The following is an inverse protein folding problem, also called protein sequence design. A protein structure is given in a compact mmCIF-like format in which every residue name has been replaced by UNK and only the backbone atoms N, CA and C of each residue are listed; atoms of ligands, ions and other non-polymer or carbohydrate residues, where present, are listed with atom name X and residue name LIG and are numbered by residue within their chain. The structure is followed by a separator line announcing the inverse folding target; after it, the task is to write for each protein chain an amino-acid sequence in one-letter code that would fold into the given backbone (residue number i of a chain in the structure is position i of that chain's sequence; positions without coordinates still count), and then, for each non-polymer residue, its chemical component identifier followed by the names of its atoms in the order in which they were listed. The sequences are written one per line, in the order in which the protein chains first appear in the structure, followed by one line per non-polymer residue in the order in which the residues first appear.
data_IF_373499874575
#
_entry.id   IF_373499874575
#
_cell.length_a   1.000
_cell.length_b   1.000
_cell.length_c   1.000
_cell.angle_alpha   90.00
_cell.angle_beta   90.00
_cell.angle_gamma   90.00
#
_symmetry.space_group_name_H-M   'P 1'
#
loop_
_entity.id
_entity.type
_entity.pdbx_description
1 polymer ?
#
# COMPACT_ATOMS: atom_id res chain seq x y z
N UNK A 1 -10.81 0.13 9.68
CA UNK A 1 -11.03 -0.94 9.37
C UNK A 1 -11.20 -0.93 7.98
N UNK A 2 -11.53 -0.13 7.23
CA UNK A 2 -11.73 -0.06 5.92
C UNK A 2 -10.20 0.14 4.85
N UNK A 3 -9.28 0.76 5.77
CA UNK A 3 -8.04 0.24 5.21
C UNK A 3 -7.13 -1.25 5.36
N UNK A 4 -7.63 -2.20 5.94
CA UNK A 4 -7.11 -3.22 6.00
C UNK A 4 -7.95 -3.97 4.49
N UNK A 5 -8.86 -3.82 4.19
CA UNK A 5 -9.65 -4.35 2.94
C UNK A 5 -8.77 -4.02 1.90
N UNK A 6 -8.56 -5.04 0.44
CA UNK A 6 -7.89 -4.91 -0.71
C UNK A 6 -9.18 -4.31 -1.79
N UNK A 7 -10.04 -3.78 -1.35
CA UNK A 7 -11.10 -3.31 -1.93
C UNK A 7 -10.72 -2.18 -2.75
N UNK A 8 -11.20 -1.99 -4.69
CA UNK A 8 -11.38 -0.83 -5.02
C UNK A 8 -11.88 0.32 -4.40
N UNK A 9 -11.82 1.59 -4.49
CA UNK A 9 -12.07 2.75 -4.19
C UNK A 9 -12.73 2.44 -2.89
N UNK A 10 -11.51 1.84 -1.79
CA UNK A 10 -11.54 1.89 -0.09
C UNK A 10 -11.42 3.34 0.44
N UNK A 11 -10.64 4.27 -0.41
CA UNK A 11 -10.52 5.49 -0.28
C UNK A 11 -11.91 6.33 -0.20
N UNK A 12 -12.42 5.94 -1.03
CA UNK A 12 -13.93 6.00 -1.21
C UNK A 12 -14.74 6.16 -0.12
N UNK A 13 -14.82 4.82 0.10
CA UNK A 13 -15.67 4.07 1.70
C UNK A 13 -15.39 4.66 2.64
N UNK A 14 -13.92 5.19 2.53
CA UNK A 14 -13.42 5.22 4.02
C UNK A 14 -13.45 6.92 3.80
N UNK A 15 -13.36 7.77 3.08
CA UNK A 15 -13.39 8.85 2.89
C UNK A 15 -14.92 9.45 3.76
N UNK A 16 -16.21 8.36 2.21
CA UNK A 16 -17.23 8.79 2.99
C UNK A 16 -17.95 8.88 4.13
N UNK A 17 -17.09 7.51 5.17
CA UNK A 17 -17.19 7.40 6.55
C UNK A 17 -16.87 8.19 7.46
N UNK A 18 -15.70 8.33 6.97
CA UNK A 18 -15.09 9.87 8.11
C UNK A 18 -16.27 11.27 7.59
N UNK A 19 -15.89 11.60 6.72
CA UNK A 19 -17.07 12.61 6.29
C UNK A 19 -18.49 12.54 6.59
N UNK A 20 -19.55 11.74 6.65
CA UNK A 20 -20.38 11.05 7.49
C UNK A 20 -20.15 10.83 8.84
N UNK A 21 -19.32 11.20 9.34
CA UNK A 21 -18.99 11.07 11.21
C UNK A 21 -18.82 12.01 11.61
N UNK A 22 -18.17 13.14 10.34
CA UNK A 22 -17.69 14.46 11.10
C UNK A 22 -18.68 15.59 10.32
N UNK A 23 -19.70 15.01 9.60
CA UNK A 23 -20.58 16.22 9.51
C UNK A 23 -21.06 16.76 10.39
N UNK A 24 -21.51 17.97 10.74
CA UNK A 24 -22.62 18.35 11.53
C UNK A 24 -23.95 18.98 10.21
N UNK A 25 -25.39 17.75 10.72
CA UNK A 25 -26.42 17.72 10.01
C UNK A 25 -26.27 18.71 8.65
N UNK A 26 -26.70 17.61 7.54
CA UNK A 26 -28.04 18.05 6.49
C UNK A 26 -27.23 18.55 5.41
N UNK A 27 -26.00 18.95 4.86
CA UNK A 27 -26.07 19.13 3.06
C UNK A 27 -24.52 18.26 2.96
N UNK A 28 -25.14 17.76 1.83
CA UNK A 28 -24.18 17.53 0.14
C UNK A 28 -23.79 19.41 -0.30
N UNK A 29 -23.09 20.48 0.66
CA UNK A 29 -23.07 21.43 0.03
C UNK A 29 -22.39 22.47 0.93
N UNK A 30 -20.95 22.85 0.78
CA UNK A 30 -20.30 23.89 0.97
C UNK A 30 -20.83 24.78 1.54
N UNK A 31 -21.09 24.88 3.31
CA UNK A 31 -20.98 25.62 4.41
C UNK A 31 -19.50 25.71 4.98
N UNK A 32 -18.72 24.48 5.24
CA UNK A 32 -17.78 24.22 6.16
C UNK A 32 -16.44 24.16 5.59
N UNK A 33 -16.64 24.95 4.01
CA UNK A 33 -14.90 24.99 3.33
C UNK A 33 -14.06 25.55 4.35
N UNK A 34 -14.37 25.99 5.12
CA UNK A 34 -12.90 27.03 5.51
C UNK A 34 -12.70 26.08 7.05
N UNK A 35 -12.88 24.64 7.43
CA UNK A 35 -12.74 24.38 8.47
C UNK A 35 -11.47 23.48 8.16
N UNK A 36 -10.32 24.19 8.50
CA UNK A 36 -8.61 23.71 8.32
C UNK A 36 -8.79 22.47 9.11
N UNK A 37 -9.08 21.83 10.26
CA UNK A 37 -9.09 20.25 10.67
C UNK A 37 -9.41 19.80 10.09
N UNK A 38 -11.25 19.99 9.26
CA UNK A 38 -11.85 19.21 8.16
C UNK A 38 -10.81 18.92 6.79
N UNK A 39 -10.33 19.51 6.49
CA UNK A 39 -9.09 19.64 5.56
C UNK A 39 -8.12 18.73 5.56
N UNK A 40 -7.65 18.23 7.19
CA UNK A 40 -6.64 17.46 7.24
C UNK A 40 -7.24 16.56 7.64
N UNK A 41 -8.56 15.93 7.82
CA UNK A 41 -8.50 14.49 7.60
C UNK A 41 -8.66 14.24 6.49
N UNK A 42 -8.26 14.72 5.40
CA UNK A 42 -8.23 13.83 4.00
C UNK A 42 -7.00 13.37 3.82
N UNK A 43 -5.94 14.19 4.81
CA UNK A 43 -4.61 14.01 4.60
C UNK A 43 -4.74 12.61 5.22
N UNK A 44 -5.28 12.56 6.27
CA UNK A 44 -5.29 11.69 7.36
C UNK A 44 -6.29 9.78 7.22
N UNK A 45 -7.07 10.41 6.49
CA UNK A 45 -7.90 9.33 5.22
C UNK A 45 -6.78 8.66 4.45
N UNK A 46 -6.00 9.47 3.65
CA UNK A 46 -5.06 8.97 3.24
C UNK A 46 -3.58 8.40 3.27
N UNK A 47 -3.27 8.72 4.36
CA UNK A 47 -2.11 8.64 4.88
C UNK A 47 -2.18 6.78 5.70
N UNK A 48 -3.51 6.81 6.30
CA UNK A 48 -4.09 6.21 7.22
C UNK A 48 -4.83 4.39 6.13
N UNK A 49 -5.05 5.29 5.00
CA UNK A 49 -5.26 4.07 4.10
C UNK A 49 -4.57 3.32 3.07
N UNK A 50 -3.28 4.08 3.29
CA UNK A 50 -1.85 3.98 2.54
C UNK A 50 -0.81 3.03 3.40
N UNK A 51 -1.17 3.34 5.09
CA UNK A 51 0.34 2.53 5.41
C UNK A 51 0.06 1.14 5.07
N UNK A 52 -1.17 0.50 4.70
CA UNK A 52 -1.53 -1.09 4.97
C UNK A 52 -1.07 -1.73 4.11
N UNK A 53 -0.28 -0.66 2.86
CA UNK A 53 0.34 -1.11 1.78
C UNK A 53 1.65 -1.35 2.47
N UNK A 54 2.21 -1.49 3.61
CA UNK A 54 3.78 -1.91 3.88
C UNK A 54 3.26 -3.07 4.30
N UNK A 55 2.52 -3.93 4.96
CA UNK A 55 2.19 -4.57 6.10
C UNK A 55 0.97 -5.49 5.76
N UNK A 56 -0.40 -5.22 4.63
CA UNK A 56 -1.19 -6.13 4.97
C UNK A 56 -1.14 -7.04 4.60
N UNK A 57 -0.82 -8.17 4.54
CA UNK A 57 -0.74 -9.61 3.36
C UNK A 57 -1.60 -9.66 2.82
N UNK A 58 -2.75 -8.84 2.48
CA UNK A 58 -3.61 -8.45 1.52
C UNK A 58 -3.67 -7.51 -0.17
N UNK A 59 -2.56 -6.97 0.42
CA UNK A 59 -2.58 -5.89 -0.77
C UNK A 59 -1.00 -6.26 -1.49
N UNK A 60 -1.25 -6.00 -2.71
CA UNK A 60 -0.44 -6.51 -3.38
C UNK A 60 0.71 -5.88 -3.65
N UNK A 61 1.40 -4.82 -3.01
CA UNK A 61 2.79 -4.58 -2.65
C UNK A 61 3.48 -5.15 -1.49
N UNK A 62 2.60 -6.43 -0.72
CA UNK A 62 3.35 -7.11 0.07
C UNK A 62 3.47 -8.40 -0.86
N UNK A 63 1.97 -8.93 -1.44
CA UNK A 63 2.17 -10.47 -1.66
C UNK A 63 2.92 -10.53 -2.92
N UNK A 64 3.59 -9.64 -4.02
CA UNK A 64 4.18 -10.00 -5.08
C UNK A 64 5.18 -9.83 -4.34
N UNK A 65 5.86 -9.01 -4.00
CA UNK A 65 7.27 -9.57 -3.87
C UNK A 65 7.79 -10.73 -2.51
N UNK A 66 6.55 -10.95 -2.19
CA UNK A 66 6.81 -11.93 -0.98
C UNK A 66 6.98 -13.17 -1.70
N UNK A 67 6.21 -13.24 -2.51
CA UNK A 67 5.64 -14.68 -3.60
C UNK A 67 6.91 -14.76 -5.07
N UNK A 68 7.55 -13.53 -5.28
CA UNK A 68 8.53 -13.64 -6.13
C UNK A 68 9.98 -13.79 -5.67
N UNK A 69 10.08 -14.28 -4.08
CA UNK A 69 11.53 -14.09 -3.41
C UNK A 69 11.35 -15.19 -2.31
N UNK A 70 10.01 -16.02 -2.45
CA UNK A 70 9.57 -17.20 -1.12
C UNK A 70 9.92 -16.43 -0.18
N UNK A 71 9.96 -15.04 0.50
CA UNK A 71 9.51 -14.68 1.85
C UNK A 71 8.29 -14.77 2.20
N UNK A 72 8.88 -15.47 3.68
CA UNK A 72 7.60 -15.80 4.31
C UNK A 72 7.07 -14.11 5.26
N UNK A 73 5.75 -14.49 5.75
CA UNK A 73 4.86 -13.01 6.09
C UNK A 73 5.68 -12.19 7.41
N UNK A 74 6.28 -12.96 7.93
CA UNK A 74 7.00 -12.76 9.34
C UNK A 74 7.85 -11.88 8.92
N UNK A 75 8.88 -12.79 7.76
CA UNK A 75 10.12 -12.54 7.81
C UNK A 75 9.72 -10.97 6.70
N UNK A 76 8.95 -11.07 6.27
CA UNK A 76 8.63 -9.79 5.35
C UNK A 76 8.06 -8.69 6.08
N UNK A 77 7.58 -8.60 7.24
CA UNK A 77 7.03 -7.73 8.57
C UNK A 77 8.56 -7.56 9.38
N UNK A 78 9.79 -8.67 9.85
CA UNK A 78 10.65 -8.40 10.18
C UNK A 78 11.79 -7.51 9.25
N UNK A 79 11.74 -7.23 7.98
CA UNK A 79 12.21 -6.28 6.86
C UNK A 79 11.55 -5.05 7.08
N UNK A 80 10.29 -5.20 6.71
CA UNK A 80 9.46 -3.75 6.70
C UNK A 80 9.37 -3.10 7.98
N UNK A 81 9.54 -3.70 9.29
CA UNK A 81 9.21 -3.00 10.38
C UNK A 81 9.86 -1.32 10.41
N UNK A 82 11.13 -1.33 9.72
CA UNK A 82 11.69 0.47 10.37
C UNK A 82 10.57 1.37 9.51
N UNK A 83 10.37 1.08 8.10
CA UNK A 83 9.01 2.04 7.40
C UNK A 83 7.78 1.80 8.59
N UNK A 84 6.94 0.58 8.40
CA UNK A 84 6.21 0.44 9.33
C UNK A 84 6.01 1.14 10.55
N UNK A 85 6.74 1.33 11.62
CA UNK A 85 7.05 2.21 12.38
C UNK A 85 7.06 3.45 12.21
N UNK A 86 7.93 4.15 11.72
CA UNK A 86 7.95 4.80 11.60
C UNK A 86 7.05 5.79 10.60
N UNK A 87 6.40 5.15 9.69
CA UNK A 87 5.26 5.96 8.72
C UNK A 87 4.11 5.74 10.06
N UNK A 88 3.72 4.71 10.93
CA UNK A 88 2.84 4.72 11.74
C UNK A 88 3.27 6.13 12.79
N UNK A 89 4.24 6.53 13.52
CA UNK A 89 4.64 7.35 14.16
C UNK A 89 4.57 8.68 13.36
N UNK A 90 4.77 9.06 11.69
CA UNK A 90 4.48 10.20 11.08
C UNK A 90 2.99 10.47 10.90
N UNK A 91 2.00 9.44 11.12
CA UNK A 91 0.64 9.66 11.21
C UNK A 91 0.11 9.62 12.45
N UNK A 92 0.55 9.21 13.38
CA UNK A 92 0.22 9.64 14.73
C UNK A 92 0.40 11.05 15.15
N UNK A 93 1.43 11.36 15.03
CA UNK A 93 2.42 12.63 14.75
C UNK A 93 1.02 13.82 14.06
N UNK A 94 0.91 13.95 12.67
CA UNK A 94 -0.29 14.59 11.84
C UNK A 94 -1.47 14.57 13.16
N UNK A 95 -1.81 13.18 13.19
CA UNK A 95 -3.19 13.19 14.02
C UNK A 95 -3.14 14.06 14.92
N UNK A 96 -2.47 13.75 15.93
CA UNK A 96 -2.10 14.59 17.12
C UNK A 96 -2.09 15.85 17.27
N UNK A 97 -0.99 16.52 16.40
CA UNK A 97 -0.79 17.94 16.31
C UNK A 97 -1.25 18.45 14.83
N UNK A 98 -1.95 17.98 14.09
CA UNK A 98 -3.00 18.43 13.17
C UNK A 98 -4.35 18.36 13.12
N UNK A 99 -4.65 17.74 13.86
CA UNK A 99 -6.32 17.45 13.94
C UNK A 99 -7.05 17.97 14.96
N UNK A 100 -7.62 19.64 15.37
CA UNK A 100 -8.05 19.82 16.95
C UNK A 100 -9.62 18.51 16.91
N UNK A 101 -9.61 18.57 18.13
CA UNK A 101 -10.50 18.00 18.70
C UNK A 101 -11.61 19.23 18.63
N UNK A 102 -11.60 20.04 19.06
CA UNK A 102 -12.87 21.07 19.07
C UNK A 102 -13.40 22.00 17.66
N UNK A 103 -12.74 21.06 16.45
CA UNK A 103 -13.20 21.38 15.45
C UNK A 103 -13.94 20.59 14.25
N UNK A 104 -13.35 19.00 15.35
CA UNK A 104 -14.41 17.87 14.43
C UNK A 104 -15.02 17.89 15.72
N UNK A 105 -16.50 18.25 15.31
CA UNK A 105 -17.45 17.41 15.89
C UNK A 105 -17.77 16.13 15.86
N UNK A 106 -17.50 15.13 16.37
CA UNK A 106 -18.59 13.95 15.88
C UNK A 106 -19.75 13.74 16.54
N UNK A 107 -20.47 13.64 15.89
CA UNK A 107 -21.79 13.20 15.94
C UNK A 107 -22.50 11.66 17.01
N UNK A 108 -23.42 11.86 17.60
CA UNK A 108 -23.26 11.13 18.56
C UNK A 108 -22.70 9.35 17.91
N UNK A 109 -22.48 8.66 18.37
CA UNK A 109 -21.58 7.65 18.41
C UNK A 109 -22.81 6.65 18.02
N UNK A 110 -22.78 5.97 17.05
CA UNK A 110 -23.78 4.99 16.65
C UNK A 110 -23.02 3.71 17.31
N UNK A 111 -24.23 2.82 18.05
CA UNK A 111 -23.83 2.04 19.15
C UNK A 111 -23.35 1.08 18.23
N UNK A 112 -22.11 0.95 19.07
CA UNK A 112 -21.16 -0.16 18.12
C UNK A 112 -21.58 -1.25 18.08
N UNK A 113 -21.96 -2.03 16.68
CA UNK A 113 -22.73 -3.19 16.21
C UNK A 113 -21.06 -4.25 16.59
N UNK A 114 -21.04 -4.86 17.93
CA UNK A 114 -19.81 -6.24 17.53
C UNK A 114 -20.57 -7.22 17.17
N UNK A 115 -21.05 -7.65 16.90
CA UNK A 115 -21.80 -8.66 16.12
C UNK A 115 -21.59 -8.41 14.53
N UNK A 116 -22.02 -7.58 14.31
CA UNK A 116 -21.76 -7.07 12.30
C UNK A 116 -20.23 -7.02 12.33
N UNK A 117 -19.41 -6.06 13.03
CA UNK A 117 -17.93 -6.01 13.05
C UNK A 117 -16.86 -7.31 13.19
N UNK A 118 -17.35 -8.19 14.29
CA UNK A 118 -16.76 -9.35 14.27
C UNK A 118 -17.14 -10.80 13.05
N UNK A 119 -18.26 -10.22 12.47
CA UNK A 119 -18.44 -10.84 11.14
C UNK A 119 -17.87 -10.68 9.87
N UNK A 120 -17.45 -9.65 10.06
CA UNK A 120 -16.87 -9.27 8.98
C UNK A 120 -15.81 -8.47 8.93
N UNK A 121 -14.70 -8.57 10.02
CA UNK A 121 -13.52 -8.35 10.37
C UNK A 121 -12.29 -10.16 10.74
N UNK A 122 -13.61 -10.53 11.50
CA UNK A 122 -12.70 -11.91 12.08
C UNK A 122 -11.72 -12.71 10.59
N UNK A 123 -12.58 -12.71 9.43
CA UNK A 123 -12.09 -13.48 8.39
C UNK A 123 -10.54 -12.57 8.22
N UNK A 124 -10.58 -11.90 8.01
CA UNK A 124 -9.27 -10.96 7.65
C UNK A 124 -8.39 -11.07 9.00
N UNK A 125 -8.45 -10.91 10.77
CA UNK A 125 -7.49 -11.27 11.58
C UNK A 125 -6.99 -12.94 10.96
N UNK A 126 -8.60 -13.53 10.81
CA UNK A 126 -7.76 -15.06 10.75
C UNK A 126 -6.75 -15.49 9.24
N UNK A 127 -6.77 -14.15 8.64
CA UNK A 127 -5.81 -14.63 7.32
C UNK A 127 -4.51 -14.31 7.42
N UNK A 128 -4.32 -13.03 8.74
CA UNK A 128 -3.47 -12.35 9.08
C UNK A 128 -2.62 -13.40 10.07
N UNK A 129 -3.33 -14.02 10.79
CA UNK A 129 -2.88 -14.95 11.95
C UNK A 129 -2.25 -16.58 11.36
N UNK A 130 -3.65 -16.73 10.27
CA UNK A 130 -3.18 -17.94 9.27
C UNK A 130 -1.44 -17.76 8.75
N UNK A 131 -1.22 -16.40 7.95
CA UNK A 131 0.20 -16.52 7.33
C UNK A 131 0.78 -16.46 8.18
N UNK A 132 0.97 -16.20 9.58
CA UNK A 132 2.19 -15.94 10.87
C UNK A 132 1.79 -17.76 10.85
N UNK A 133 0.76 -17.93 11.30
CA UNK A 133 1.31 -19.55 11.72
C UNK A 133 1.52 -21.02 11.13
N UNK A 134 1.55 -20.39 9.20
CA UNK A 134 1.19 -21.36 8.44
C UNK A 134 3.03 -21.40 8.15
N UNK A 135 3.57 -20.27 8.44
CA UNK A 135 4.95 -19.99 8.42
C UNK A 135 5.91 -20.47 7.10
N UNK A 136 4.91 -20.37 5.90
CA UNK A 136 5.42 -21.02 4.28
C UNK A 136 6.04 -19.91 3.70
N UNK A 137 7.12 -20.50 3.17
CA UNK A 137 7.49 -19.57 1.90
C UNK A 137 6.90 -19.84 0.79
N UNK A 138 6.62 -18.71 -0.26
CA UNK A 138 6.32 -19.10 -1.20
C UNK A 138 4.89 -18.54 -1.50
N UNK A 139 4.00 -19.23 -2.36
CA UNK A 139 2.71 -18.98 -2.94
C UNK A 139 1.68 -19.98 -2.03
N UNK A 140 1.92 -20.76 -1.50
CA UNK A 140 1.20 -21.75 -0.98
C UNK A 140 0.78 -21.29 0.08
N UNK A 141 0.88 -20.54 1.26
CA UNK A 141 0.36 -19.96 2.27
C UNK A 141 -0.66 -18.89 1.69
N UNK A 142 -0.07 -18.26 0.72
CA UNK A 142 -1.05 -17.49 0.05
C UNK A 142 -2.58 -17.86 -0.63
N UNK A 143 -2.12 -18.77 -1.38
CA UNK A 143 -3.62 -19.45 -1.94
C UNK A 143 -4.30 -20.31 -1.26
N UNK A 144 -3.48 -21.00 -0.16
CA UNK A 144 -4.78 -21.18 1.25
C UNK A 144 -5.19 -20.52 1.81
N UNK A 145 -5.31 -19.50 2.06
CA UNK A 145 -5.69 -18.53 2.69
C UNK A 145 -6.68 -18.16 1.65
N UNK A 146 -6.59 -17.26 0.93
CA UNK A 146 -7.27 -16.95 -0.35
C UNK A 146 -8.03 -18.04 -0.38
N UNK A 147 -8.36 -19.08 -0.50
CA UNK A 147 -8.68 -20.27 -0.82
C UNK A 147 -10.00 -20.41 0.21
N UNK A 148 -9.38 -20.35 1.73
CA UNK A 148 -10.36 -20.53 2.66
C UNK A 148 -11.29 -18.97 2.97
N UNK A 149 -11.03 -18.13 2.69
CA UNK A 149 -11.42 -17.04 2.79
C UNK A 149 -12.41 -16.92 1.65
N UNK A 150 -12.21 -17.26 0.26
CA UNK A 150 -13.07 -17.43 -0.98
C UNK A 150 -14.48 -18.24 -0.09
N UNK A 151 -13.87 -19.54 -0.04
CA UNK A 151 -14.80 -20.23 0.30
C UNK A 151 -16.08 -20.18 1.63
N UNK A 152 -15.11 -19.45 2.78
CA UNK A 152 -15.68 -18.49 3.90
C UNK A 152 -17.06 -17.44 2.97
N UNK A 153 -16.72 -16.91 2.45
CA UNK A 153 -17.25 -15.96 1.71
C UNK A 153 -19.08 -16.40 0.97
N UNK A 154 -18.32 -17.41 0.20
CA UNK A 154 -19.04 -18.67 -0.41
C UNK A 154 -20.45 -19.31 0.53
N UNK A 155 -19.64 -19.88 1.24
CA UNK A 155 -20.72 -20.48 2.49
C UNK A 155 -21.63 -19.32 3.43
N UNK A 156 -21.50 -18.08 3.98
CA UNK A 156 -22.02 -17.42 4.51
C UNK A 156 -22.81 -16.59 3.37
N UNK A 157 -22.55 -16.29 2.11
CA UNK A 157 -23.47 -15.50 1.26
C UNK A 157 -24.45 -16.29 0.58
N UNK A 158 -24.19 -17.38 0.83
CA UNK A 158 -25.11 -18.99 -0.25
C UNK A 158 -24.77 -18.33 -1.87
N UNK A 159 -24.08 -17.46 -2.57
CA UNK A 159 -24.18 -16.82 -3.80
C UNK A 159 -22.90 -17.66 -4.82
N UNK A 160 -23.04 -18.86 -4.46
CA UNK A 160 -21.89 -19.29 -5.78
C UNK A 160 -22.38 -18.95 -6.93
N UNK A 161 -22.03 -18.75 -7.89
CA UNK A 161 -22.10 -18.90 -9.33
C UNK A 161 -21.01 -18.84 -10.22
N UNK A 162 -20.58 -19.77 -10.85
CA UNK A 162 -19.49 -20.21 -11.64
C UNK A 162 -19.07 -18.72 -12.70
N UNK A 163 -20.66 -18.24 -13.18
CA UNK A 163 -20.73 -17.83 -13.88
C UNK A 163 -20.38 -16.28 -13.74
N UNK A 164 -20.89 -16.26 -12.29
CA UNK A 164 -20.45 -14.90 -11.96
C UNK A 164 -19.19 -14.38 -11.33
N UNK A 165 -18.65 -15.34 -10.38
CA UNK A 165 -17.18 -15.74 -10.13
C UNK A 165 -16.56 -15.23 -11.32
N UNK A 166 -16.32 -15.78 -12.93
CA UNK A 166 -15.55 -15.12 -14.06
C UNK A 166 -16.14 -13.59 -14.19
N UNK A 167 -16.81 -12.95 -14.30
CA UNK A 167 -17.32 -11.77 -14.37
C UNK A 167 -16.70 -11.08 -13.49
N UNK A 168 -16.22 -11.48 -12.09
CA UNK A 168 -15.31 -10.92 -10.97
C UNK A 168 -13.58 -10.88 -11.51
N UNK A 169 -13.28 -12.05 -11.86
CA UNK A 169 -11.69 -12.46 -12.39
C UNK A 169 -11.40 -11.42 -13.53
N UNK A 170 -10.27 -9.98 -12.73
CA UNK A 170 -9.77 -9.20 -13.76
C UNK A 170 -8.79 -10.20 -14.15
N UNK A 171 -9.30 -10.51 -15.40
CA UNK A 171 -8.26 -11.20 -16.73
C UNK A 171 -6.73 -10.66 -16.76
N UNK A 172 -6.56 -9.12 -17.07
CA UNK A 172 -5.84 -8.21 -17.10
C UNK A 172 -4.68 -8.14 -16.17
N UNK A 173 -5.52 -8.15 -14.37
CA UNK A 173 -4.36 -7.90 -13.25
C UNK A 173 -3.85 -9.39 -13.39
N UNK A 174 -4.32 -10.52 -13.77
CA UNK A 174 -3.73 -11.80 -13.67
C UNK A 174 -2.66 -11.75 -14.53
N UNK A 175 -2.80 -11.25 -16.06
CA UNK A 175 -1.60 -11.47 -16.91
C UNK A 175 -0.74 -10.67 -16.60
N UNK A 176 -1.03 -9.50 -15.92
CA UNK A 176 0.58 -8.79 -15.87
C UNK A 176 0.54 -8.92 -14.80
N UNK A 177 0.20 -10.25 -13.23
CA UNK A 177 0.87 -10.60 -12.49
C UNK A 177 1.95 -11.77 -12.93
N UNK A 178 1.43 -12.77 -13.85
CA UNK A 178 1.77 -13.39 -14.70
C UNK A 178 3.19 -12.97 -15.48
N UNK A 179 3.26 -11.90 -16.18
CA UNK A 179 4.66 -11.49 -16.42
C UNK A 179 5.34 -10.84 -15.59
N UNK A 180 5.40 -10.22 -14.64
CA UNK A 180 5.64 -9.96 -13.35
C UNK A 180 6.57 -10.97 -12.62
N UNK A 181 5.93 -12.15 -12.61
CA UNK A 181 6.46 -13.39 -11.96
C UNK A 181 7.78 -13.67 -12.82
N UNK A 182 7.26 -13.80 -14.21
CA UNK A 182 8.58 -14.46 -15.36
C UNK A 182 9.26 -13.64 -15.73
N UNK A 183 9.35 -12.38 -15.67
CA UNK A 183 10.27 -11.20 -15.35
C UNK A 183 11.27 -10.82 -14.69
N UNK A 184 11.00 -11.48 -13.29
CA UNK A 184 11.63 -11.44 -11.69
C UNK A 184 12.64 -12.59 -12.08
N UNK A 185 11.57 -13.88 -12.27
CA UNK A 185 12.48 -14.74 -12.65
C UNK A 185 13.23 -14.74 -13.66
N UNK A 186 12.84 -14.70 -15.21
CA UNK A 186 14.11 -14.27 -15.86
C UNK A 186 15.00 -13.27 -15.35
N UNK A 187 15.06 -12.25 -14.67
CA UNK A 187 15.85 -11.50 -14.34
C UNK A 187 16.78 -11.80 -13.19
N UNK A 188 16.00 -12.95 -12.26
CA UNK A 188 17.27 -13.15 -11.66
C UNK A 188 17.98 -14.34 -12.10
N UNK A 189 17.78 -14.91 -12.80
CA UNK A 189 18.52 -16.07 -13.47
C UNK A 189 19.73 -15.68 -14.31
N UNK A 190 19.28 -14.44 -15.07
CA UNK A 190 20.40 -13.40 -16.04
C UNK A 190 20.71 -12.11 -15.33
N UNK A 191 20.81 -12.45 -13.98
CA UNK A 191 21.18 -11.55 -13.19
C UNK A 191 22.83 -10.80 -13.69
N UNK A 192 23.73 -11.32 -13.83
CA UNK A 192 25.16 -11.26 -14.02
C UNK A 192 25.51 -10.88 -15.20
N UNK A 193 24.43 -11.27 -16.30
CA UNK A 193 24.27 -10.95 -17.77
C UNK A 193 23.88 -9.53 -17.69
N UNK A 194 22.96 -9.35 -17.30
CA UNK A 194 22.46 -7.70 -17.38
C UNK A 194 23.03 -6.74 -16.44
N UNK A 195 23.84 -7.11 -15.32
CA UNK A 195 25.14 -6.72 -14.43
C UNK A 195 26.37 -6.12 -15.59
N UNK A 196 26.65 -7.60 -16.40
CA UNK A 196 27.67 -6.36 -17.17
C UNK A 196 27.25 -6.06 -18.06
N UNK A 197 26.01 -5.89 -19.19
CA UNK A 197 25.81 -4.69 -19.71
C UNK A 197 25.86 -3.44 -19.57
N UNK A 198 24.92 -3.67 -18.32
CA UNK A 198 24.74 -2.58 -17.61
C UNK A 198 26.51 -1.63 -17.43
N UNK A 199 27.39 -2.48 -16.92
CA UNK A 199 28.72 -2.15 -16.68
C UNK A 199 29.16 -1.49 -17.90
N UNK A 200 28.96 -2.51 -19.32
CA UNK A 200 29.74 -2.24 -20.35
C UNK A 200 29.25 -0.67 -20.81
N UNK A 201 28.19 -0.32 -20.44
CA UNK A 201 27.24 1.44 -20.55
C UNK A 201 28.42 2.01 -19.97
N UNK A 202 29.47 1.65 -19.20
CA UNK A 202 29.65 2.57 -18.08
C UNK A 202 29.06 2.76 -16.95
N UNK A 203 27.98 2.11 -16.21
CA UNK A 203 27.41 2.50 -15.04
C UNK A 203 27.16 0.90 -14.17
N UNK A 204 28.51 1.20 -13.14
CA UNK A 204 28.31 -0.37 -12.64
C UNK A 204 27.58 0.02 -11.67
N UNK A 205 26.45 -0.95 -11.00
CA UNK A 205 25.29 -0.64 -10.30
C UNK A 205 25.31 -1.12 -8.73
N UNK A 206 26.74 -1.28 -8.38
CA UNK A 206 26.91 -1.59 -7.32
C UNK A 206 27.68 -0.52 -6.59
N UNK A 207 27.74 0.62 -7.50
CA UNK A 207 28.63 1.38 -7.05
C UNK A 207 27.91 2.70 -6.50
N UNK A 208 28.37 3.45 -5.36
CA UNK A 208 27.44 4.42 -5.55
C UNK A 208 26.61 5.48 -6.46
N UNK A 209 27.12 6.06 -7.33
CA UNK A 209 26.65 6.21 -8.51
C UNK A 209 25.78 5.72 -9.36
N UNK A 210 25.86 4.56 -9.92
CA UNK A 210 25.40 3.34 -10.04
C UNK A 210 23.90 3.48 -9.27
N UNK A 211 23.88 2.82 -7.96
CA UNK A 211 22.66 2.86 -6.86
C UNK A 211 21.96 4.08 -7.06
N UNK A 212 22.59 5.58 -6.92
CA UNK A 212 21.70 6.24 -6.97
C UNK A 212 21.38 6.76 -8.55
N UNK A 213 21.71 6.52 -9.58
CA UNK A 213 20.95 6.68 -10.84
C UNK A 213 19.98 5.70 -10.97
N UNK A 214 19.87 4.57 -10.87
CA UNK A 214 19.21 3.52 -10.70
C UNK A 214 18.04 4.05 -9.88
N UNK A 215 18.08 4.07 -8.54
CA UNK A 215 17.00 4.34 -7.64
C UNK A 215 16.31 6.04 -8.23
N UNK A 216 17.06 6.38 -8.81
CA UNK A 216 16.72 7.74 -9.48
C UNK A 216 15.21 7.78 -10.61
N UNK A 217 15.96 6.61 -11.11
CA UNK A 217 15.03 5.69 -12.31
C UNK A 217 14.16 5.13 -11.95
N UNK A 218 13.83 4.63 -10.98
CA UNK A 218 12.76 3.65 -10.25
C UNK A 218 11.55 4.98 -9.82
N UNK A 219 12.29 5.85 -8.77
CA UNK A 219 11.39 6.76 -8.44
C UNK A 219 10.42 7.64 -9.17
N UNK A 220 11.50 7.74 -10.44
CA UNK A 220 10.93 8.74 -11.88
C UNK A 220 9.89 7.58 -12.54
N UNK A 221 9.77 6.35 -12.77
CA UNK A 221 9.29 5.22 -13.20
C UNK A 221 8.23 5.05 -12.72
N UNK A 222 8.02 4.81 -11.08
CA UNK A 222 6.81 5.11 -10.02
C UNK A 222 6.39 6.08 -10.13
N UNK A 223 6.74 7.47 -10.24
CA UNK A 223 5.37 8.81 -10.06
C UNK A 223 4.70 8.41 -11.22
N UNK A 224 5.62 8.34 -12.50
CA UNK A 224 4.83 8.19 -13.60
C UNK A 224 3.53 7.19 -13.86
N UNK A 225 3.86 6.53 -12.87
CA UNK A 225 2.96 4.77 -12.83
C UNK A 225 1.35 5.22 -12.40
N UNK A 226 1.19 6.07 -11.56
CA UNK A 226 0.22 6.36 -10.68
C UNK A 226 -1.06 4.77 -10.25
N UNK A 227 0.13 3.62 -9.70
CA UNK A 227 -1.11 2.80 -9.64
C UNK A 227 -0.25 1.58 -8.49
N UNK A 228 -0.92 0.61 -7.70
CA UNK A 228 -0.27 0.12 -6.72
C UNK A 228 0.31 -0.74 -7.02
N UNK A 229 -0.57 -1.63 -7.93
CA UNK A 229 0.13 -2.82 -8.60
C UNK A 229 1.54 -2.29 -9.76
N UNK A 230 1.44 -1.35 -10.06
CA UNK A 230 2.82 -0.96 -10.88
C UNK A 230 3.70 -0.71 -10.46
N UNK A 231 3.67 0.26 -8.99
CA UNK A 231 4.82 0.07 -8.38
C UNK A 231 5.56 -1.01 -7.65
N UNK A 232 4.35 -2.30 -7.47
CA UNK A 232 4.68 -3.39 -6.56
C UNK A 232 5.81 -4.08 -7.61
N UNK A 233 5.48 -3.81 -9.10
CA UNK A 233 5.78 -4.55 -10.31
C UNK A 233 7.51 -4.44 -10.31
N UNK A 234 7.34 -2.98 -10.22
CA UNK A 234 8.82 -2.33 -10.20
C UNK A 234 9.73 -3.25 -8.99
N UNK A 235 8.89 -2.95 -7.69
CA UNK A 235 9.76 -3.42 -6.52
C UNK A 235 10.12 -4.54 -7.08
N UNK A 236 9.78 -5.22 -7.34
CA UNK A 236 10.15 -6.83 -8.02
C UNK A 236 11.22 -6.93 -8.77
N UNK A 237 10.60 -6.17 -9.82
CA UNK A 237 11.57 -6.03 -11.00
C UNK A 237 13.25 -5.53 -10.48
N UNK A 238 12.96 -4.55 -9.63
CA UNK A 238 14.71 -3.70 -9.28
C UNK A 238 15.17 -4.65 -8.26
N UNK A 239 14.59 -5.11 -7.27
CA UNK A 239 15.08 -6.17 -6.23
C UNK A 239 15.35 -7.55 -6.98
N UNK A 240 14.90 -8.03 -8.20
CA UNK A 240 15.76 -9.14 -8.90
C UNK A 240 16.71 -8.87 -9.70
N UNK A 241 16.84 -7.57 -9.91
CA UNK A 241 18.31 -7.60 -10.58
C UNK A 241 19.25 -7.22 -8.99
N UNK A 242 18.73 -6.23 -8.10
CA UNK A 242 20.05 -6.09 -6.98
C UNK A 242 20.13 -6.89 -5.74
N UNK A 243 19.26 -7.89 -5.91
CA UNK A 243 19.36 -8.81 -4.86
C UNK A 243 18.31 -8.44 -3.75
N UNK A 244 17.23 -9.57 -3.13
CA UNK A 244 16.41 -9.38 -2.19
C UNK A 244 17.04 -8.54 -0.75
N UNK A 245 17.98 -8.33 -0.72
CA UNK A 245 18.97 -7.23 0.55
C UNK A 245 18.16 -6.07 0.02
N UNK A 246 18.29 -5.47 -1.48
CA UNK A 246 17.66 -4.07 -1.64
C UNK A 246 16.47 -3.51 -1.80
N UNK A 247 15.59 -4.98 -1.11
CA UNK A 247 14.13 -5.07 -0.94
C UNK A 247 13.31 -3.74 -0.46
N UNK A 248 14.33 -3.56 0.78
CA UNK A 248 13.46 -2.80 1.43
C UNK A 248 13.52 -0.66 0.78
N UNK A 249 14.87 -1.07 0.06
CA UNK A 249 15.26 0.39 -0.95
C UNK A 249 14.54 0.67 -2.07
N UNK A 250 14.06 -0.43 -2.39
CA UNK A 250 13.47 -0.66 -3.76
C UNK A 250 11.99 0.17 -3.80
N UNK A 251 11.28 -1.00 -2.33
CA UNK A 251 9.91 -0.50 -1.99
C UNK A 251 9.75 0.57 -1.59
N UNK A 252 10.59 1.04 -0.51
CA UNK A 252 10.29 2.81 0.16
C UNK A 252 10.32 3.86 -1.34
N UNK A 253 11.64 3.19 -2.26
CA UNK A 253 11.50 4.65 -3.79
C UNK A 253 10.05 4.22 -4.05
N UNK A 254 9.82 3.24 -4.22
CA UNK A 254 8.57 2.99 -5.73
C UNK A 254 7.39 3.48 -4.68
N UNK A 255 7.26 3.38 -3.52
CA UNK A 255 6.46 3.59 -2.92
C UNK A 255 6.23 5.31 -2.81
N UNK A 256 7.32 5.85 -2.12
CA UNK A 256 7.36 6.99 -2.16
C UNK A 256 7.13 7.86 -3.60
N UNK A 257 7.61 7.63 -4.74
CA UNK A 257 7.02 7.66 -6.11
C UNK A 257 5.54 8.11 -6.47
N UNK A 258 5.27 6.33 -6.08
CA UNK A 258 3.23 6.30 -5.48
C UNK A 258 2.85 7.00 -4.71
N UNK A 259 3.45 7.31 -3.59
CA UNK A 259 2.51 8.35 -3.16
C UNK A 259 2.81 10.09 -3.76
N UNK A 260 3.28 10.55 -4.32
CA UNK A 260 3.62 11.51 -4.48
C UNK A 260 3.36 12.17 -6.18
N UNK A 261 2.53 11.24 -6.58
CA UNK A 261 2.19 11.11 -8.01
C UNK A 261 1.00 12.10 -8.21
N UNK A 262 1.09 12.75 -9.10
CA UNK A 262 -0.58 13.56 -8.80
C UNK A 262 -1.38 12.67 -9.97
N UNK A 263 -0.85 11.60 -10.44
CA UNK A 263 -1.94 10.31 -10.61
C UNK A 263 -2.56 9.64 -9.82
N UNK A 264 -2.47 10.17 -8.59
CA UNK A 264 -3.12 9.32 -7.55
C UNK A 264 -4.59 9.75 -7.33
N UNK A 265 -5.32 9.01 -7.58
CA UNK A 265 -6.94 9.55 -8.00
C UNK A 265 -7.53 9.31 -6.23
N UNK A 266 -6.82 8.83 -5.21
CA UNK A 266 -7.05 9.19 -3.42
C UNK A 266 -6.67 10.17 -3.10
N UNK A 267 -5.93 11.21 -3.87
CA UNK A 267 -5.82 12.67 -3.25
C UNK A 267 -6.80 13.46 -3.93
N UNK A 268 -7.21 13.39 -4.85
CA UNK A 268 -8.67 13.66 -5.81
C UNK A 268 -9.91 13.68 -5.06
N UNK A 269 -9.85 12.31 -5.01
CA UNK A 269 -11.26 11.85 -3.47
C UNK A 269 -11.22 12.96 -2.15
N UNK A 270 -9.80 12.76 -1.78
CA UNK A 270 -9.71 13.34 -0.43
C UNK A 270 -9.93 14.79 -0.95
N UNK A 271 -9.34 15.43 -1.88
CA UNK A 271 -9.75 16.79 -1.94
C UNK A 271 -11.48 17.20 -2.49
N UNK A 272 -12.44 15.87 -2.88
CA UNK A 272 -13.66 16.44 -2.74
C UNK A 272 -14.36 15.78 -1.84
N UNK A 273 -13.93 15.44 -1.12
CA UNK A 273 -14.59 14.89 0.38
C UNK A 273 -14.63 16.12 1.45
N UNK A 274 -13.17 16.53 1.69
CA UNK A 274 -12.58 17.12 2.52
C UNK A 274 -11.97 18.94 2.02
N UNK A 275 -12.28 18.88 0.88
CA UNK A 275 -11.74 20.50 0.18
C UNK A 275 -10.51 20.99 0.71
N UNK A 276 -9.51 19.41 1.06
CA UNK A 276 -8.56 20.10 1.49
C UNK A 276 -7.56 19.93 0.21
N UNK A 277 -6.45 21.49 0.13
CA UNK A 277 -5.80 21.82 -0.78
C UNK A 277 -4.70 21.05 -1.75
N UNK A 278 -4.85 20.84 -3.08
CA UNK A 278 -3.52 20.08 -3.49
C UNK A 278 -1.86 20.37 -2.90
N UNK A 279 -2.06 21.68 -2.58
CA UNK A 279 -0.59 21.83 -2.08
C UNK A 279 -0.43 21.12 -0.76
N UNK A 280 -1.69 21.54 0.10
CA UNK A 280 -1.00 21.20 1.56
C UNK A 280 -1.21 19.33 2.00
N UNK A 281 -2.06 18.90 0.52
CA UNK A 281 -1.66 17.42 0.23
C UNK A 281 -0.59 17.01 0.10
N UNK A 282 0.20 17.68 -0.93
CA UNK A 282 1.74 17.18 -1.78
C UNK A 282 2.63 17.60 -0.34
N UNK A 283 2.16 18.62 0.08
CA UNK A 283 3.21 19.07 1.41
C UNK A 283 3.40 17.81 2.62
N UNK A 284 2.22 17.37 2.78
CA UNK A 284 2.74 16.28 3.83
C UNK A 284 2.71 14.99 3.19
N UNK A 285 2.44 14.74 1.94
CA UNK A 285 3.04 13.17 0.78
C UNK A 285 4.46 13.42 0.80
N UNK A 286 5.25 14.39 0.38
CA UNK A 286 6.45 14.70 0.27
C UNK A 286 7.13 14.52 1.51
N UNK A 287 7.01 15.01 3.01
CA UNK A 287 7.54 15.14 3.75
C UNK A 287 7.42 13.65 4.87
N UNK A 288 6.35 12.71 3.97
CA UNK A 288 5.61 11.02 4.50
C UNK A 288 6.82 10.38 3.52
N UNK A 289 7.37 10.56 2.33
CA UNK A 289 7.94 9.97 1.10
C UNK A 289 9.53 10.51 1.64
N UNK A 290 9.87 11.30 2.08
CA UNK A 290 11.39 11.80 2.44
C UNK A 290 11.60 10.82 3.43
N UNK A 291 11.00 10.88 4.81
CA UNK A 291 10.93 9.96 5.78
C UNK A 291 11.05 8.47 5.57
N UNK A 292 10.41 8.07 4.54
CA UNK A 292 10.33 6.48 4.06
C UNK A 292 11.83 6.04 3.34
N UNK A 293 11.91 7.26 2.95
CA UNK A 293 13.31 6.49 1.74
C UNK A 293 14.67 6.96 3.25
N UNK A 294 14.65 8.20 3.59
CA UNK A 294 15.87 8.35 4.63
C UNK A 294 15.94 7.19 5.69
N UNK A 295 14.45 6.46 5.88
CA UNK A 295 14.54 5.43 6.75
C UNK A 295 15.48 4.30 6.09
N UNK A 296 14.23 3.97 4.80
CA UNK A 296 14.67 2.76 3.95
C UNK A 296 16.54 2.88 3.82
N UNK A 297 17.18 3.73 3.19
CA UNK A 297 18.43 4.08 2.57
C UNK A 297 19.06 4.03 4.39
N UNK A 298 19.13 4.02 5.16
CA UNK A 298 19.42 4.18 6.61
C UNK A 298 19.98 2.67 6.89
N UNK A 299 18.75 2.02 7.06
CA UNK A 299 18.49 0.23 7.27
C UNK A 299 19.61 -0.56 6.26
N UNK A 300 19.26 0.01 5.07
CA UNK A 300 19.86 -0.83 3.76
C UNK A 300 21.28 -0.82 3.97
N UNK A 301 21.71 0.67 3.52
CA UNK A 301 23.02 0.90 3.35
C UNK A 301 24.25 1.13 4.78
N UNK A 302 23.67 1.44 5.96
CA UNK A 302 24.87 1.63 7.30
C UNK A 302 24.14 0.30 8.10
N UNK A 303 25.48 -0.51 7.93
CA UNK A 303 25.25 -2.02 8.49
C UNK A 303 26.36 -2.07 9.15
#
# INVERSE_FOLDING_TARGET
VSGILPIEGRATVSAGILDTATSKHNCIGHENENNESRKKLGIVDFLTTHHFYMWSPLEKPVILPMAAFGIGYAAWLGMMWPLIAISALFIGAYIWFGVSENEVQIQERPKFNFGGFFKNVVPFLAAIVGYILLGGEGMTPVLTIFGALTAYYIIITKTFSLKKLNRYINWTTMAIIGVIFFASGYMQEHRDWIENTVRHIGLDMHTFKGVTIISLITFIASFSMGSDGKFAALTVLMSSIFGKEYLLWFFALDYAGYLVTPMHECVMIGKRYFGTSLKTYYAALIAWALLLISIAGTFTFIK
#
